data_IF_088469882872
#
_entry.id   IF_088469882872
#
_cell.length_a   1.000
_cell.length_b   1.000
_cell.length_c   1.000
_cell.angle_alpha   90.00
_cell.angle_beta   90.00
_cell.angle_gamma   90.00
#
_symmetry.space_group_name_H-M   'P 1'
#
loop_
_entity.id
_entity.type
_entity.pdbx_description
1 polymer ?
#
# COMPACT_ATOMS: atom_id res chain seq x y z
N UNK A 1 3.70 -28.56 2.40
CA UNK A 1 4.12 -27.34 1.53
C UNK A 1 3.51 -26.75 0.67
N UNK A 2 2.64 -26.39 -0.02
CA UNK A 2 2.63 -26.19 -1.31
C UNK A 2 3.20 -24.56 -1.37
N UNK A 3 4.32 -24.63 -2.89
CA UNK A 3 4.51 -24.10 -3.16
C UNK A 3 4.37 -22.50 -3.49
N UNK A 4 5.05 -21.63 -2.70
CA UNK A 4 4.84 -20.24 -3.36
C UNK A 4 5.59 -19.68 -4.81
N UNK A 5 4.73 -19.52 -5.82
CA UNK A 5 4.66 -19.28 -7.35
C UNK A 5 5.42 -17.89 -7.21
N UNK A 6 6.74 -17.62 -7.03
CA UNK A 6 7.16 -16.06 -7.44
C UNK A 6 7.26 -16.10 -8.92
N UNK A 7 6.49 -15.67 -9.57
CA UNK A 7 6.51 -15.46 -11.07
C UNK A 7 7.86 -14.34 -10.90
N UNK A 8 9.10 -14.96 -11.56
CA UNK A 8 9.76 -13.48 -12.15
C UNK A 8 9.29 -13.42 -13.68
N UNK A 9 9.25 -11.51 -13.55
CA UNK A 9 9.10 -11.54 -14.28
C UNK A 9 10.55 -11.09 -15.43
N UNK A 10 10.51 -11.91 -16.68
CA UNK A 10 11.22 -12.30 -18.05
C UNK A 10 10.64 -11.33 -18.75
N UNK A 11 11.65 -9.97 -19.21
CA UNK A 11 11.88 -8.75 -20.17
C UNK A 11 11.74 -9.25 -21.36
N UNK A 12 11.06 -8.96 -22.38
CA UNK A 12 10.98 -9.11 -23.76
C UNK A 12 11.17 -7.41 -24.28
N UNK A 13 12.22 -6.89 -24.93
CA UNK A 13 12.36 -6.00 -25.44
C UNK A 13 11.63 -6.11 -27.03
N UNK A 14 10.55 -5.61 -27.33
CA UNK A 14 10.32 -5.65 -28.65
C UNK A 14 10.24 -3.78 -29.16
N UNK A 15 11.06 -3.61 -29.90
CA UNK A 15 11.23 -2.44 -29.91
C UNK A 15 9.73 -2.31 -30.94
N UNK A 16 9.45 -0.76 -30.86
CA UNK A 16 8.34 -0.16 -31.68
C UNK A 16 9.15 1.29 -32.33
N UNK A 17 8.82 0.57 -33.49
CA UNK A 17 8.64 2.16 -34.59
C UNK A 17 7.55 2.09 -34.54
N UNK A 18 6.74 3.57 -34.73
CA UNK A 18 6.02 4.89 -35.25
C UNK A 18 5.07 4.70 -34.64
N UNK A 19 4.12 5.90 -33.99
CA UNK A 19 2.83 6.02 -33.67
C UNK A 19 2.59 7.42 -32.83
N UNK A 20 3.13 8.42 -33.37
CA UNK A 20 2.66 9.39 -32.37
C UNK A 20 0.88 9.96 -32.61
N UNK A 21 0.30 9.83 -32.25
CA UNK A 21 -1.15 9.88 -31.87
C UNK A 21 -2.16 9.17 -30.40
N UNK A 22 -1.85 8.99 -29.37
CA UNK A 22 -2.87 8.01 -28.57
C UNK A 22 -2.96 9.11 -26.94
N UNK A 23 -2.36 10.30 -27.10
CA UNK A 23 -2.25 11.14 -26.05
C UNK A 23 -3.36 12.20 -25.85
N UNK A 24 -4.16 12.10 -26.89
CA UNK A 24 -5.35 13.32 -26.16
C UNK A 24 -6.30 12.88 -25.02
N UNK A 25 -6.36 12.19 -24.05
CA UNK A 25 -7.08 11.85 -22.98
C UNK A 25 -8.01 13.61 -23.23
N UNK A 26 -8.86 13.32 -23.30
CA UNK A 26 -9.94 14.77 -23.51
C UNK A 26 -9.61 15.29 -21.77
N UNK A 27 -9.36 16.29 -21.26
CA UNK A 27 -9.70 16.88 -20.24
C UNK A 27 -11.06 17.25 -19.74
N UNK A 28 -12.18 16.82 -20.44
CA UNK A 28 -13.57 17.28 -20.35
C UNK A 28 -14.08 16.67 -19.12
N UNK A 29 -14.37 17.35 -17.69
CA UNK A 29 -14.76 16.73 -16.86
C UNK A 29 -15.77 16.29 -17.19
N UNK A 30 -16.44 14.68 -17.10
CA UNK A 30 -17.24 14.14 -16.79
C UNK A 30 -16.47 12.97 -16.20
N UNK A 31 -17.39 12.89 -15.16
CA UNK A 31 -17.64 12.39 -13.87
C UNK A 31 -17.75 10.70 -15.17
N UNK A 32 -16.51 9.63 -15.12
CA UNK A 32 -17.05 8.96 -15.74
C UNK A 32 -17.50 7.91 -14.28
N UNK A 33 -19.32 8.18 -14.27
CA UNK A 33 -19.88 6.92 -13.50
C UNK A 33 -19.80 5.37 -13.50
N UNK A 34 -19.42 4.99 -15.04
CA UNK A 34 -19.58 3.48 -15.38
C UNK A 34 -18.50 2.83 -15.32
N UNK A 35 -18.26 1.73 -14.41
CA UNK A 35 -16.95 1.00 -15.03
C UNK A 35 -16.57 0.73 -16.53
N UNK A 36 -15.48 0.80 -16.53
CA UNK A 36 -14.79 0.58 -18.12
C UNK A 36 -13.91 -0.90 -17.55
N UNK A 37 -14.26 -1.71 -18.89
CA UNK A 37 -13.69 -3.04 -18.77
C UNK A 37 -11.82 -2.65 -19.55
N UNK A 38 -11.30 -2.91 -19.18
CA UNK A 38 -9.81 -3.30 -19.94
C UNK A 38 -9.17 -4.49 -19.88
N UNK A 39 -9.76 -5.17 -21.07
CA UNK A 39 -9.15 -6.54 -21.24
C UNK A 39 -7.56 -6.50 -21.58
N UNK A 40 -7.24 -7.93 -20.79
CA UNK A 40 -5.60 -7.43 -20.96
C UNK A 40 -5.08 -9.12 -21.89
N UNK A 41 -4.46 -8.86 -22.63
CA UNK A 41 -4.05 -9.70 -23.60
C UNK A 41 -2.64 -10.42 -23.34
N UNK A 42 -2.56 -10.77 -22.27
CA UNK A 42 -0.59 -10.96 -22.26
C UNK A 42 -0.54 -13.14 -21.89
N UNK A 43 0.33 -13.66 -22.72
CA UNK A 43 0.76 -15.07 -22.08
C UNK A 43 1.54 -14.44 -21.16
N UNK A 44 0.96 -15.01 -19.74
CA UNK A 44 1.58 -15.14 -18.70
C UNK A 44 0.85 -14.06 -17.32
N UNK A 45 1.92 -13.51 -16.72
CA UNK A 45 1.23 -12.42 -16.08
C UNK A 45 0.19 -11.36 -16.46
N UNK A 46 -0.86 -10.86 -15.78
CA UNK A 46 -1.33 -10.14 -16.09
C UNK A 46 -0.71 -8.64 -15.84
N UNK A 47 0.41 -8.07 -16.03
CA UNK A 47 1.50 -6.93 -15.41
C UNK A 47 1.68 -5.83 -16.95
N UNK A 48 1.05 -4.57 -17.18
CA UNK A 48 0.62 -4.07 -15.76
C UNK A 48 -1.29 -4.11 -15.84
N UNK A 49 -1.47 -4.46 -14.52
CA UNK A 49 -3.08 -4.46 -14.38
C UNK A 49 -3.65 -3.26 -14.61
N UNK A 50 -2.85 -2.40 -15.10
CA UNK A 50 -3.75 -0.77 -15.82
C UNK A 50 -2.68 -0.42 -17.03
N UNK A 51 -3.13 -0.02 -18.05
CA UNK A 51 -2.43 0.65 -19.25
C UNK A 51 -2.70 2.00 -19.63
N UNK A 52 -3.73 2.62 -18.95
CA UNK A 52 -4.02 3.74 -19.06
C UNK A 52 -4.55 5.05 -17.59
N UNK A 53 -4.16 4.06 -16.51
CA UNK A 53 -3.86 4.52 -15.18
C UNK A 53 -2.47 3.78 -14.40
N UNK A 54 -1.76 5.07 -13.51
CA UNK A 54 -1.31 4.84 -12.56
C UNK A 54 -1.32 4.44 -11.34
N UNK A 55 -1.20 3.29 -11.32
CA UNK A 55 -1.47 3.36 -9.49
C UNK A 55 -0.33 2.44 -8.78
N UNK A 56 -0.20 2.87 -7.85
CA UNK A 56 0.81 3.05 -6.48
C UNK A 56 -0.01 1.64 -5.81
N UNK A 57 1.12 1.70 -4.23
CA UNK A 57 0.87 1.44 -3.32
C UNK A 57 -0.59 0.70 -3.02
N UNK A 58 -0.16 -0.46 -3.80
CA UNK A 58 -2.13 -1.69 -3.96
C UNK A 58 -2.04 -2.22 -2.68
N UNK A 59 -3.65 -2.65 -2.13
CA UNK A 59 -3.90 -3.10 -1.37
C UNK A 59 -5.03 -3.92 -2.25
N UNK A 60 -5.83 -4.77 -1.86
CA UNK A 60 -6.51 -5.90 -2.01
C UNK A 60 -7.53 -6.88 -1.26
N UNK A 61 -8.61 -7.28 -1.57
CA UNK A 61 -9.53 -8.18 -0.56
C UNK A 61 -10.39 -9.37 -1.47
N UNK A 62 -10.80 -9.53 -1.43
CA UNK A 62 -11.97 -11.31 -2.32
C UNK A 62 -12.94 -10.67 -1.21
N UNK A 63 -14.26 -10.46 -2.39
CA UNK A 63 -15.53 -10.16 -2.32
C UNK A 63 -16.44 -10.64 -3.01
N UNK A 64 -17.64 -11.98 -2.54
CA UNK A 64 -18.03 -12.56 -3.35
C UNK A 64 -17.71 -13.13 -4.68
N UNK A 65 -16.46 -13.79 -4.69
CA UNK A 65 -15.38 -14.75 -5.37
C UNK A 65 -15.39 -13.52 -6.59
N UNK A 66 -15.12 -12.68 -6.66
CA UNK A 66 -14.05 -11.53 -7.41
C UNK A 66 -13.34 -10.28 -6.20
N UNK A 67 -11.66 -10.32 -6.77
CA UNK A 67 -10.97 -9.67 -6.37
C UNK A 67 -11.06 -8.05 -6.20
N UNK A 68 -10.86 -7.42 -5.67
CA UNK A 68 -10.91 -5.62 -5.52
C UNK A 68 -9.94 -5.16 -5.36
N UNK A 69 -9.09 -4.43 -6.40
CA UNK A 69 -7.99 -3.94 -6.25
C UNK A 69 -7.97 -2.30 -5.57
N UNK A 70 -7.14 -1.54 -4.77
CA UNK A 70 -7.34 -0.20 -4.95
C UNK A 70 -5.75 0.37 -4.92
N UNK A 71 -5.25 1.53 -4.84
CA UNK A 71 -3.71 1.93 -4.43
C UNK A 71 -4.35 3.57 -5.00
N UNK A 72 -2.86 4.28 -4.98
CA UNK A 72 -2.63 5.45 -4.80
C UNK A 72 -2.88 5.78 -5.85
N UNK A 73 -3.45 7.06 -6.83
CA UNK A 73 -3.90 7.27 -8.07
C UNK A 73 -2.66 8.59 -8.56
N UNK A 74 -1.56 7.73 -9.00
CA UNK A 74 -0.28 8.36 -9.12
C UNK A 74 -0.09 9.66 -10.46
N UNK A 75 -1.25 9.26 -11.23
CA UNK A 75 -2.25 10.00 -12.65
C UNK A 75 -1.93 11.72 -11.85
N UNK A 76 -2.85 11.60 -11.24
CA UNK A 76 -3.35 12.66 -11.02
C UNK A 76 -2.21 13.94 -10.10
N UNK A 77 -0.90 12.95 -9.72
CA UNK A 77 0.09 13.91 -9.58
C UNK A 77 0.86 14.39 -10.62
N UNK A 78 0.54 13.26 -11.84
CA UNK A 78 1.73 13.66 -13.49
C UNK A 78 0.65 14.88 -13.89
N UNK A 79 -0.50 14.60 -13.63
CA UNK A 79 -1.57 15.56 -14.34
C UNK A 79 -1.59 17.08 -13.70
N UNK A 80 -1.33 17.07 -12.72
CA UNK A 80 -0.70 18.58 -12.12
C UNK A 80 0.20 18.82 -12.22
N UNK A 81 1.41 18.38 -12.30
CA UNK A 81 2.86 18.79 -12.81
C UNK A 81 3.03 18.87 -13.97
N UNK A 82 2.57 17.97 -14.59
CA UNK A 82 3.61 17.64 -16.30
C UNK A 82 5.00 16.33 -15.71
N UNK A 83 4.83 15.83 -16.94
CA UNK A 83 5.98 14.66 -17.21
C UNK A 83 7.42 15.35 -16.55
N UNK A 84 7.24 16.81 -16.98
CA UNK A 84 9.30 17.11 -16.58
C UNK A 84 8.85 17.95 -15.39
N UNK A 85 7.57 17.38 -14.29
CA UNK A 85 7.23 18.73 -13.31
C UNK A 85 7.63 18.02 -11.90
N UNK A 86 8.36 18.55 -10.89
CA UNK A 86 8.81 17.91 -9.49
C UNK A 86 7.94 17.21 -9.14
N UNK A 87 8.12 15.60 -8.85
CA UNK A 87 7.48 14.79 -7.91
C UNK A 87 7.12 15.49 -6.66
N UNK A 88 6.09 16.04 -6.04
CA UNK A 88 5.91 16.49 -4.49
C UNK A 88 4.49 15.59 -3.96
N UNK A 89 4.21 14.66 -4.58
CA UNK A 89 3.10 13.77 -4.19
C UNK A 89 1.65 14.44 -3.42
N UNK A 90 1.96 15.35 -3.48
CA UNK A 90 0.85 16.67 -2.96
C UNK A 90 -0.31 16.59 -3.22
N UNK A 91 -0.45 16.87 -4.60
CA UNK A 91 -1.54 16.29 -5.65
C UNK A 91 -2.93 15.45 -5.88
N UNK A 92 -2.15 14.54 -5.02
CA UNK A 92 -2.53 12.87 -4.98
C UNK A 92 -3.99 13.35 -4.38
N UNK A 93 -5.52 13.35 -3.92
CA UNK A 93 -6.07 13.07 -3.68
C UNK A 93 -7.30 12.56 -3.48
N UNK A 94 -6.99 11.07 -4.16
CA UNK A 94 -7.82 10.54 -4.68
C UNK A 94 -7.15 8.86 -4.91
N UNK A 95 -8.26 8.07 -4.84
CA UNK A 95 -7.83 6.26 -5.04
C UNK A 95 -8.22 6.30 -6.05
N UNK A 96 -7.67 4.82 -6.98
CA UNK A 96 -8.31 4.42 -7.94
C UNK A 96 -8.87 2.74 -6.99
N UNK A 97 -10.08 2.55 -8.40
CA UNK A 97 -10.27 1.11 -7.94
C UNK A 97 -10.48 0.57 -9.04
N UNK A 98 -10.15 -0.84 -9.03
CA UNK A 98 -10.24 -1.90 -10.36
C UNK A 98 -10.73 -3.73 -9.28
N UNK A 99 -11.34 -3.83 -10.00
CA UNK A 99 -11.25 -5.49 -10.13
C UNK A 99 -11.81 -6.46 -11.18
N UNK A 100 -11.26 -7.68 -10.77
CA UNK A 100 -11.51 -9.04 -11.31
C UNK A 100 -11.84 -9.92 -10.99
N UNK A 101 -12.27 -11.05 -11.90
CA UNK A 101 -12.96 -12.57 -11.80
C UNK A 101 -11.56 -13.08 -12.15
N UNK A 102 -11.10 -12.73 -12.91
CA UNK A 102 -10.16 -13.96 -13.62
C UNK A 102 -8.38 -13.84 -13.44
N UNK A 103 -8.40 -12.36 -13.09
CA UNK A 103 -6.64 -12.09 -12.82
C UNK A 103 -6.04 -11.50 -14.04
N UNK A 104 -7.02 -11.34 -14.92
CA UNK A 104 -6.79 -11.37 -16.38
C UNK A 104 -7.67 -10.29 -17.28
N UNK A 105 -8.77 -10.07 -16.69
CA UNK A 105 -9.90 -8.89 -17.19
C UNK A 105 -9.90 -7.87 -16.10
N UNK A 106 -9.72 -6.90 -15.85
CA UNK A 106 -10.21 -5.80 -15.29
C UNK A 106 -10.77 -4.59 -15.85
N UNK A 107 -12.04 -4.70 -14.56
CA UNK A 107 -13.09 -3.50 -14.11
C UNK A 107 -12.11 -2.10 -13.66
N UNK A 108 -12.04 -1.57 -14.47
CA UNK A 108 -11.98 -0.16 -13.81
C UNK A 108 -13.52 0.62 -13.01
N UNK A 109 -13.32 0.82 -11.55
CA UNK A 109 -14.83 1.00 -11.22
C UNK A 109 -14.51 2.99 -10.88
N UNK A 110 -13.48 3.52 -11.21
CA UNK A 110 -13.42 5.06 -11.28
C UNK A 110 -12.24 5.25 -9.69
N UNK A 111 -13.01 6.39 -9.19
CA UNK A 111 -11.93 6.96 -8.45
C UNK A 111 -12.49 6.82 -7.32
N UNK A 112 -11.98 7.16 -6.39
CA UNK A 112 -12.41 7.86 -4.64
C UNK A 112 -12.17 9.31 -4.46
N UNK A 113 -12.77 10.23 -4.72
CA UNK A 113 -12.81 11.36 -4.50
C UNK A 113 -12.39 11.79 -2.99
N UNK A 114 -11.50 11.49 -2.54
CA UNK A 114 -10.98 11.62 -1.01
C UNK A 114 -10.99 12.56 -0.62
N UNK A 115 -10.75 13.56 -1.04
CA UNK A 115 -10.59 15.50 -1.16
C UNK A 115 -12.25 15.79 -1.08
N UNK A 116 -12.95 15.51 -1.64
CA UNK A 116 -14.52 15.41 -1.65
C UNK A 116 -14.99 15.01 -0.67
N UNK A 117 -14.70 13.79 0.00
CA UNK A 117 -14.99 13.07 1.05
C UNK A 117 -14.86 13.55 2.75
N UNK A 118 -13.34 14.01 2.45
CA UNK A 118 -12.62 14.30 3.97
C UNK A 118 -11.67 15.55 3.28
N UNK A 119 -12.61 16.66 3.60
CA UNK A 119 -12.48 18.04 2.67
C UNK A 119 -11.12 18.51 3.64
N UNK A 120 -10.77 17.87 5.23
CA UNK A 120 -10.24 18.40 6.18
C UNK A 120 -8.08 17.71 5.54
N UNK A 121 -8.62 17.06 4.49
CA UNK A 121 -7.31 16.05 4.14
C UNK A 121 -6.41 16.53 3.77
N UNK A 122 -5.12 16.45 3.38
CA UNK A 122 -4.00 16.96 2.65
C UNK A 122 -3.58 16.10 1.19
N UNK A 123 -3.44 14.95 1.72
CA UNK A 123 -3.37 13.45 0.57
C UNK A 123 -4.32 12.65 0.92
N UNK A 124 -3.97 12.45 -0.28
CA UNK A 124 -4.33 10.46 0.18
C UNK A 124 -3.83 9.55 -0.47
N UNK A 125 -2.54 8.60 0.30
CA UNK A 125 -1.63 7.71 -0.35
C UNK A 125 -2.34 6.52 0.14
N UNK A 126 -1.36 5.30 0.11
CA UNK A 126 -1.00 4.01 0.46
C UNK A 126 -2.29 3.69 0.77
N UNK A 127 -3.46 3.24 0.78
CA UNK A 127 -4.23 2.28 1.03
C UNK A 127 -4.77 0.86 1.85
N UNK A 128 -5.23 0.76 2.80
CA UNK A 128 -5.15 -0.25 3.15
C UNK A 128 -6.69 -0.92 3.76
N UNK A 129 -7.47 -1.93 2.55
CA UNK A 129 -8.53 -2.54 2.91
C UNK A 129 -8.50 -3.48 3.91
N UNK A 130 -9.96 -3.49 4.64
CA UNK A 130 -10.69 -4.13 5.52
C UNK A 130 -11.83 -4.53 5.32
N UNK A 131 -12.79 -5.88 5.11
CA UNK A 131 -13.97 -5.79 5.11
C UNK A 131 -14.36 -6.67 6.67
N UNK A 132 -15.57 -6.43 6.97
CA UNK A 132 -16.07 -7.90 8.20
C UNK A 132 -17.42 -7.36 8.13
N UNK A 133 -18.73 -8.18 8.01
CA UNK A 133 -19.92 -8.37 8.40
C UNK A 133 -19.84 -7.99 9.65
N UNK A 134 -20.98 -6.95 9.78
CA UNK A 134 -21.30 -6.35 11.12
C UNK A 134 -22.37 -6.90 11.80
N UNK A 135 -23.06 -6.09 12.91
CA UNK A 135 -24.20 -6.52 13.55
C UNK A 135 -26.00 -6.14 12.80
N UNK A 136 -25.79 -5.49 11.86
CA UNK A 136 -26.83 -5.32 10.62
C UNK A 136 -26.85 -6.58 9.78
N UNK A 137 -26.10 -7.72 9.74
CA UNK A 137 -25.82 -8.64 8.83
C UNK A 137 -25.22 -8.38 7.25
N UNK A 138 -24.84 -6.92 7.11
CA UNK A 138 -24.19 -6.87 6.05
C UNK A 138 -22.51 -6.57 6.44
N UNK A 139 -21.94 -6.87 5.10
CA UNK A 139 -20.47 -6.45 4.58
C UNK A 139 -20.52 -5.38 4.90
N UNK A 140 -19.33 -4.32 5.88
CA UNK A 140 -18.74 -3.31 5.91
C UNK A 140 -17.51 -3.64 5.24
N UNK A 141 -16.77 -2.44 4.44
CA UNK A 141 -15.81 -1.92 3.87
C UNK A 141 -15.16 -0.96 4.71
N UNK A 142 -13.50 -0.74 5.60
CA UNK A 142 -12.52 -0.32 6.00
C UNK A 142 -12.00 0.03 4.94
N UNK A 143 -11.52 1.16 4.05
CA UNK A 143 -10.59 1.90 3.77
C UNK A 143 -9.75 2.86 4.37
N UNK A 144 -8.21 2.41 4.83
CA UNK A 144 -7.53 3.42 5.42
C UNK A 144 -6.63 3.79 4.27
N UNK A 145 -6.27 5.17 4.85
CA UNK A 145 -5.20 5.92 3.65
C UNK A 145 -4.27 6.99 4.75
N UNK A 146 -3.57 6.95 3.57
CA UNK A 146 -2.46 7.75 4.31
C UNK A 146 -2.61 9.39 4.00
N UNK A 147 -3.42 10.39 5.18
CA UNK A 147 -2.81 11.71 4.72
C UNK A 147 -1.78 12.40 4.94
N UNK A 148 -0.80 11.95 3.60
CA UNK A 148 0.55 12.38 3.90
C UNK A 148 0.86 11.81 5.04
N UNK A 149 2.17 12.29 5.24
CA UNK A 149 3.30 11.59 6.42
C UNK A 149 2.28 12.62 7.91
N UNK A 150 0.88 12.56 7.98
CA UNK A 150 0.50 13.90 8.87
C UNK A 150 -0.06 12.70 9.71
N UNK A 151 -0.85 11.57 9.37
CA UNK A 151 -1.85 10.67 9.77
C UNK A 151 -2.47 9.72 8.98
N UNK A 152 -2.89 8.71 9.66
CA UNK A 152 -4.04 8.08 8.64
C UNK A 152 -5.55 8.31 8.49
N UNK A 153 -6.44 8.26 8.25
CA UNK A 153 -7.98 8.51 7.56
C UNK A 153 -8.42 6.99 7.07
N UNK A 154 -9.73 7.37 7.77
CA UNK A 154 -10.88 6.04 7.24
C UNK A 154 -11.94 6.05 6.22
N UNK A 155 -12.11 5.66 5.49
CA UNK A 155 -13.45 5.45 4.38
C UNK A 155 -14.58 4.93 5.02
N UNK A 156 -15.35 4.20 5.00
CA UNK A 156 -16.46 3.11 5.23
C UNK A 156 -17.48 3.26 3.73
N UNK A 157 -17.55 1.76 3.77
CA UNK A 157 -18.94 1.74 2.78
C UNK A 157 -19.60 1.00 3.24
N UNK A 158 -20.99 0.19 2.17
CA UNK A 158 -21.35 -1.08 2.31
C UNK A 158 -21.26 -2.05 0.78
N UNK A 159 -20.37 -1.47 0.34
CA UNK A 159 -19.91 -1.74 -1.13
C UNK A 159 -18.41 -1.66 -1.45
N UNK A 160 -17.85 -2.55 -2.00
CA UNK A 160 -16.73 -2.41 -1.79
C UNK A 160 -16.17 -1.31 -3.45
N UNK A 161 -17.10 -0.75 -4.09
CA UNK A 161 -17.01 0.29 -5.36
C UNK A 161 -17.78 1.13 -4.63
N UNK A 162 -18.17 1.53 -2.80
CA UNK A 162 -19.29 2.94 -2.88
C UNK A 162 -20.30 2.73 -2.88
N UNK A 163 -20.64 4.05 -2.71
CA UNK A 163 -19.67 5.24 -2.13
C UNK A 163 -19.31 5.08 -0.93
N UNK A 164 -19.05 5.76 -0.66
CA UNK A 164 -17.63 5.83 0.56
C UNK A 164 -17.69 7.10 1.14
N UNK A 165 -17.93 7.27 2.42
CA UNK A 165 -18.21 7.88 3.21
C UNK A 165 -17.07 8.25 4.41
N UNK A 166 -16.56 9.78 4.30
CA UNK A 166 -15.84 9.92 5.76
C UNK A 166 -16.68 9.45 7.33
N UNK A 167 -16.52 8.74 8.28
CA UNK A 167 -17.25 8.50 9.34
C UNK A 167 -16.65 9.34 10.44
N UNK A 168 -15.45 9.72 10.71
CA UNK A 168 -14.93 10.42 11.26
C UNK A 168 -14.58 12.39 11.19
N UNK A 169 -14.72 12.52 10.38
CA UNK A 169 -14.37 13.84 10.08
C UNK A 169 -13.38 14.14 10.46
N UNK A 170 -11.95 13.36 10.78
CA UNK A 170 -10.97 13.25 11.37
C UNK A 170 -10.01 12.30 10.69
N UNK A 171 -8.40 12.79 10.75
CA UNK A 171 -7.52 11.50 11.44
C UNK A 171 -8.17 10.49 12.49
N UNK A 172 -8.15 9.23 11.88
CA UNK A 172 -8.22 8.08 13.00
C UNK A 172 -6.89 8.12 14.04
N UNK A 173 -5.80 8.25 13.27
CA UNK A 173 -4.49 8.27 14.11
C UNK A 173 -3.77 9.51 13.09
N UNK A 174 -2.93 10.52 13.87
CA UNK A 174 -2.24 11.50 13.34
C UNK A 174 -0.79 12.42 14.39
N UNK A 175 -0.24 13.05 14.04
CA UNK A 175 1.27 12.73 15.03
C UNK A 175 0.86 13.64 16.14
N UNK A 176 -0.22 13.80 16.33
CA UNK A 176 -0.59 14.47 17.80
C UNK A 176 -1.46 13.23 18.69
N UNK A 177 -1.68 11.86 18.20
CA UNK A 177 -1.86 10.89 18.79
C UNK A 177 -0.90 10.74 19.64
N UNK A 178 -1.41 10.32 21.34
CA UNK A 178 -0.96 9.87 22.02
C UNK A 178 -0.38 8.43 22.17
N UNK A 179 0.56 8.12 22.47
CA UNK A 179 1.74 6.59 22.60
C UNK A 179 2.12 6.42 21.13
N UNK A 180 2.57 7.58 20.50
CA UNK A 180 2.96 7.67 18.67
C UNK A 180 5.02 7.09 19.36
N UNK A 181 5.65 8.00 20.39
CA UNK A 181 6.76 7.84 20.67
C UNK A 181 7.68 8.27 19.81
N UNK A 182 7.86 7.79 19.64
CA UNK A 182 9.32 8.71 17.67
C UNK A 182 8.64 8.70 16.43
N UNK A 183 7.60 7.76 16.65
CA UNK A 183 7.25 7.95 15.11
C UNK A 183 6.49 9.46 15.10
N UNK A 184 7.27 10.24 13.80
CA UNK A 184 6.42 11.37 13.46
C UNK A 184 5.66 11.91 12.21
N UNK A 185 6.03 10.28 11.56
CA UNK A 185 4.96 10.79 9.97
C UNK A 185 4.31 8.93 10.48
N UNK A 186 3.33 9.21 11.06
CA UNK A 186 2.30 7.80 11.08
C UNK A 186 1.33 7.61 10.36
N UNK A 187 2.03 7.41 8.66
CA UNK A 187 1.23 6.94 7.34
C UNK A 187 1.47 5.73 7.27
N UNK A 188 1.46 4.86 5.66
CA UNK A 188 1.43 3.55 5.13
C UNK A 188 0.24 2.61 6.08
N UNK A 189 -0.73 2.84 6.05
CA UNK A 189 -1.38 2.33 7.06
C UNK A 189 -1.66 0.54 6.62
N UNK A 190 -1.38 -0.77 7.18
CA UNK A 190 -1.47 -1.91 6.96
C UNK A 190 -2.84 -2.57 7.67
N UNK A 191 -3.70 -2.31 7.82
CA UNK A 191 -4.53 -2.94 8.28
C UNK A 191 -5.12 -4.90 7.86
N UNK A 192 -5.32 -5.05 9.20
CA UNK A 192 -6.03 -7.11 9.22
C UNK A 192 -6.86 -7.08 9.90
N UNK A 193 -8.16 -8.14 9.95
CA UNK A 193 -9.01 -9.12 10.54
C UNK A 193 -8.45 -9.80 11.27
N UNK A 194 -8.03 -10.07 12.17
CA UNK A 194 -7.90 -11.74 12.64
C UNK A 194 -8.94 -13.15 12.85
N UNK A 195 -8.75 -13.50 13.24
CA UNK A 195 -9.76 -15.29 13.49
C UNK A 195 -10.93 -14.67 14.55
N UNK A 196 -10.44 -13.90 15.50
CA UNK A 196 -11.69 -13.32 16.42
C UNK A 196 -12.27 -12.36 15.81
N UNK A 197 -12.20 -11.95 14.62
CA UNK A 197 -12.91 -10.56 14.54
C UNK A 197 -12.07 -9.34 14.71
N UNK A 198 -10.86 -9.18 14.72
CA UNK A 198 -10.61 -8.18 15.51
C UNK A 198 -9.47 -7.44 15.36
N UNK A 199 -10.04 -5.74 14.82
CA UNK A 199 -9.28 -5.48 13.44
C UNK A 199 -7.77 -4.93 14.23
N UNK A 200 -6.73 -4.84 13.65
CA UNK A 200 -5.34 -4.56 13.72
C UNK A 200 -4.53 -3.46 12.52
N UNK A 201 -3.36 -2.42 12.93
CA UNK A 201 -4.09 -1.23 11.92
C UNK A 201 -1.88 -1.31 12.40
N UNK A 202 -1.10 -1.33 11.42
CA UNK A 202 0.21 -0.71 11.37
C UNK A 202 0.53 0.31 10.40
N UNK A 203 1.31 1.70 11.24
CA UNK A 203 1.72 2.52 10.51
C UNK A 203 2.94 3.11 11.21
N UNK A 204 3.65 3.93 9.92
CA UNK A 204 4.42 4.67 10.21
C UNK A 204 5.61 4.96 9.52
N UNK A 205 6.54 5.37 9.50
CA UNK A 205 7.74 6.08 8.80
C UNK A 205 8.59 7.07 8.35
N UNK A 206 9.23 7.51 7.58
CA UNK A 206 9.62 8.59 7.36
C UNK A 206 11.26 8.63 7.39
N UNK A 207 11.99 7.50 8.09
CA UNK A 207 13.47 7.61 8.77
C UNK A 207 12.89 7.37 10.06
N UNK A 208 14.44 7.55 10.38
CA UNK A 208 14.70 7.59 12.03
C UNK A 208 14.21 8.33 12.83
N UNK A 209 13.55 8.01 13.75
CA UNK A 209 12.86 9.26 14.84
C UNK A 209 14.23 9.77 15.58
N UNK A 210 13.68 10.92 16.55
CA UNK A 210 15.12 11.33 17.24
C UNK A 210 15.90 10.68 17.67
N UNK A 211 15.69 9.60 18.41
CA UNK A 211 16.93 8.49 19.36
C UNK A 211 16.58 7.04 18.27
N UNK A 212 16.01 6.71 17.24
CA UNK A 212 16.40 6.08 16.09
C UNK A 212 18.01 6.13 15.64
N UNK A 213 18.20 5.04 15.31
CA UNK A 213 19.53 4.65 14.38
C UNK A 213 19.14 4.24 13.18
N UNK A 214 20.05 4.27 12.12
CA UNK A 214 19.89 3.61 10.87
C UNK A 214 19.76 2.27 10.82
N UNK A 215 20.25 1.10 11.86
CA UNK A 215 19.61 0.08 12.23
C UNK A 215 18.46 -0.02 12.20
N UNK A 216 18.00 0.49 13.63
CA UNK A 216 16.70 0.61 14.33
C UNK A 216 15.97 2.27 14.55
N UNK A 217 15.17 2.68 13.39
CA UNK A 217 14.62 4.25 13.01
C UNK A 217 13.80 4.34 14.32
N UNK A 218 12.96 3.15 14.94
CA UNK A 218 12.01 3.46 15.73
C UNK A 218 10.58 3.78 15.98
N UNK A 219 10.40 3.95 13.85
CA UNK A 219 9.45 4.73 13.54
C UNK A 219 8.10 3.99 13.06
N UNK A 220 7.98 2.44 13.15
CA UNK A 220 7.12 1.16 13.04
C UNK A 220 6.07 1.34 13.93
N UNK A 221 4.98 1.40 13.86
CA UNK A 221 3.62 0.97 15.12
C UNK A 221 2.71 0.27 14.79
N UNK A 222 2.29 -0.55 15.77
CA UNK A 222 0.93 -1.20 14.98
C UNK A 222 -0.27 -1.02 16.67
N UNK A 223 -1.04 -1.13 16.66
CA UNK A 223 -2.04 -0.54 17.16
C UNK A 223 -3.53 -2.11 16.91
N UNK A 224 -4.02 -2.26 18.14
CA UNK A 224 -6.12 -2.75 17.83
C UNK A 224 -6.49 -1.68 17.88
N UNK A 225 -7.47 -2.01 16.54
CA UNK A 225 -8.79 -0.99 16.49
C UNK A 225 -9.64 -1.38 17.19
N UNK A 226 -10.76 -0.49 17.59
CA UNK A 226 -11.74 -0.88 18.48
C UNK A 226 -13.31 -1.59 17.33
N UNK A 227 -14.22 -2.19 18.18
CA UNK A 227 -14.96 -2.64 17.74
C UNK A 227 -15.83 -2.45 16.55
N UNK A 228 -15.54 -1.10 16.23
CA UNK A 228 -16.10 -0.28 15.34
C UNK A 228 -15.24 -0.03 14.19
N UNK A 229 -13.84 -0.46 14.42
CA UNK A 229 -13.18 -0.70 13.16
C UNK A 229 -12.10 0.95 12.66
N UNK A 230 -13.07 2.03 13.98
CA UNK A 230 -12.85 3.42 13.25
C UNK A 230 -12.78 4.36 14.71
N UNK A 231 -11.81 3.35 15.57
CA UNK A 231 -11.56 3.71 16.55
C UNK A 231 -9.74 2.96 17.24
N UNK A 232 -9.49 3.66 18.09
CA UNK A 232 -8.24 2.58 18.78
C UNK A 232 -8.69 2.10 20.03
N UNK A 233 -8.50 1.03 20.53
CA UNK A 233 -8.52 0.05 21.65
C UNK A 233 -7.36 -0.67 22.26
N UNK A 234 -6.13 -0.31 22.14
CA UNK A 234 -4.88 -0.29 22.82
C UNK A 234 -4.09 0.43 23.07
N UNK A 235 -2.87 0.55 23.58
CA UNK A 235 -1.87 0.93 23.26
C UNK A 235 -1.28 0.73 22.20
N UNK A 236 -0.51 2.50 21.90
CA UNK A 236 0.02 1.72 20.66
C UNK A 236 1.52 1.27 20.43
N UNK A 237 1.88 0.14 19.98
CA UNK A 237 3.17 -0.46 20.41
C UNK A 237 4.07 -0.14 19.26
N UNK A 238 5.65 -0.32 19.88
CA UNK A 238 6.42 -0.45 18.51
C UNK A 238 7.57 -1.57 17.76
N UNK A 239 7.39 -1.48 16.70
CA UNK A 239 7.60 -2.61 15.97
C UNK A 239 9.54 -2.66 15.56
N UNK A 240 10.09 -3.38 16.10
CA UNK A 240 11.30 -3.03 16.23
C UNK A 240 12.14 -3.37 15.09
N UNK A 241 11.20 -2.96 13.43
CA UNK A 241 11.69 -3.56 12.54
C UNK A 241 12.98 -2.76 11.85
N UNK A 242 14.22 -3.52 11.76
CA UNK A 242 15.15 -2.89 10.64
C UNK A 242 15.21 -1.91 9.97
N UNK A 243 15.82 -1.28 9.41
CA UNK A 243 16.23 -0.54 8.63
C UNK A 243 14.84 -0.02 7.80
N UNK A 244 13.73 0.13 8.86
CA UNK A 244 12.66 0.39 8.53
C UNK A 244 12.47 2.15 7.76
N UNK A 245 11.45 2.19 6.77
CA UNK A 245 11.34 3.13 5.52
C UNK A 245 9.60 3.57 5.82
N UNK A 246 8.77 2.71 5.27
CA UNK A 246 7.61 3.05 4.58
C UNK A 246 7.05 1.67 4.10
N UNK A 247 5.82 1.59 3.73
CA UNK A 247 5.00 1.05 2.81
C UNK A 247 4.42 -0.47 4.21
N UNK A 248 3.74 -0.36 5.13
CA UNK A 248 3.54 -0.96 6.25
C UNK A 248 2.47 -1.43 5.74
N UNK A 249 2.77 -3.17 6.05
CA UNK A 249 1.44 -3.98 5.68
C UNK A 249 1.19 -4.98 6.94
N UNK A 250 0.10 -5.69 7.11
CA UNK A 250 -0.48 -7.03 8.05
C UNK A 250 -0.68 -7.61 7.13
N UNK A 251 -0.74 -9.00 7.21
CA UNK A 251 -1.31 -10.28 7.41
C UNK A 251 -1.23 -11.08 8.40
N UNK A 252 -2.40 -11.70 8.17
CA UNK A 252 -2.85 -12.78 9.66
C UNK A 252 -2.96 -14.53 9.08
N UNK A 253 -2.38 -15.07 9.67
CA UNK A 253 -2.66 -16.32 8.95
C UNK A 253 -2.53 -17.32 10.73
N UNK A 254 -3.58 -18.15 10.77
CA UNK A 254 -3.07 -19.48 11.87
C UNK A 254 -2.66 -18.90 13.31
N UNK A 255 -2.87 -17.33 13.76
CA UNK A 255 -2.12 -17.13 14.75
C UNK A 255 -1.59 -16.02 14.85
N UNK A 256 -0.55 -16.36 13.66
CA UNK A 256 0.46 -15.53 13.15
C UNK A 256 0.20 -14.15 12.93
N UNK A 257 0.20 -12.92 13.25
CA UNK A 257 0.60 -11.87 12.52
C UNK A 257 2.27 -11.62 11.82
N UNK A 258 2.15 -11.16 10.53
CA UNK A 258 3.19 -10.94 9.47
C UNK A 258 2.97 -9.45 8.97
N UNK A 259 4.22 -8.71 9.27
CA UNK A 259 4.39 -7.27 9.02
C UNK A 259 5.20 -7.59 8.32
N UNK A 260 4.69 -6.58 6.91
CA UNK A 260 6.02 -6.34 6.04
C UNK A 260 6.23 -4.99 5.91
N UNK A 261 7.53 -4.62 5.43
CA UNK A 261 7.93 -2.93 5.18
C UNK A 261 8.68 -2.93 4.13
N UNK A 262 8.91 -1.89 3.87
CA UNK A 262 10.15 -1.37 3.17
C UNK A 262 11.36 -1.07 4.03
N UNK A 263 12.58 -1.53 3.65
CA UNK A 263 13.63 -0.69 4.21
C UNK A 263 14.17 0.42 3.64
N UNK A 264 14.90 1.18 4.51
CA UNK A 264 14.97 2.32 3.55
C UNK A 264 16.32 2.86 2.68
N UNK A 265 16.56 3.69 2.25
CA UNK A 265 17.87 4.22 1.29
C UNK A 265 19.41 4.08 2.20
N UNK A 266 19.58 3.89 3.18
CA UNK A 266 20.72 4.31 3.91
C UNK A 266 21.79 2.76 3.72
N UNK A 267 23.04 3.32 3.27
CA UNK A 267 23.99 1.99 3.64
C UNK A 267 23.66 1.19 5.09
N UNK A 268 23.48 -0.39 4.62
CA UNK A 268 23.44 -1.09 5.54
C UNK A 268 25.06 -1.12 6.76
N UNK A 269 24.82 -0.45 7.59
CA UNK A 269 25.96 -0.27 8.75
C UNK A 269 25.91 -1.60 9.60
N UNK A 270 24.60 -2.13 10.32
CA UNK A 270 24.89 -3.08 11.40
C UNK A 270 23.71 -4.88 10.69
N UNK A 271 24.44 -5.60 11.02
CA UNK A 271 23.40 -6.32 11.30
C UNK A 271 23.94 -7.94 11.83
N UNK A 272 22.70 -7.82 12.99
CA UNK A 272 23.26 -8.94 14.07
C UNK A 272 22.25 -9.99 13.86
N UNK A 273 21.85 -10.65 12.75
CA UNK A 273 21.04 -11.76 12.25
C UNK A 273 21.33 -12.92 11.98
N UNK A 274 22.29 -13.90 12.83
CA UNK A 274 22.87 -14.75 11.88
C UNK A 274 21.70 -15.88 10.99
N UNK A 275 22.39 -16.09 9.97
CA UNK A 275 21.65 -17.06 9.11
C UNK A 275 21.19 -16.82 8.17
N UNK A 276 20.31 -15.04 8.25
CA UNK A 276 19.77 -14.53 7.29
C UNK A 276 20.31 -13.18 6.48
N UNK A 277 19.92 -13.05 5.44
CA UNK A 277 20.78 -11.95 4.69
C UNK A 277 20.74 -10.48 5.46
N UNK A 278 21.57 -9.78 5.30
CA UNK A 278 21.45 -8.17 5.31
C UNK A 278 20.25 -7.59 4.06
N UNK A 279 19.02 -6.67 4.71
CA UNK A 279 18.25 -6.25 3.52
C UNK A 279 18.93 -5.58 2.44
N UNK A 280 18.83 -5.34 1.09
CA UNK A 280 19.19 -4.46 0.33
C UNK A 280 18.45 -3.06 0.60
N UNK A 281 19.11 -2.01 -0.16
CA UNK A 281 18.62 -0.58 -0.01
C UNK A 281 17.44 -0.56 -0.62
N UNK A 282 16.08 -0.45 -0.01
CA UNK A 282 14.84 0.17 -0.43
C UNK A 282 14.00 -1.40 -1.17
N UNK A 283 14.65 -2.66 0.27
CA UNK A 283 13.78 -3.99 -0.68
C UNK A 283 12.75 -4.24 0.38
N UNK A 284 11.67 -4.97 -0.19
CA UNK A 284 10.17 -5.67 1.34
C UNK A 284 11.10 -6.60 2.43
N UNK A 285 10.52 -6.77 2.92
CA UNK A 285 11.09 -7.14 4.34
C UNK A 285 10.39 -7.81 5.21
N UNK A 286 10.40 -8.82 6.16
CA UNK A 286 9.05 -8.96 6.96
C UNK A 286 9.51 -9.53 8.04
N UNK A 287 8.55 -9.58 9.08
CA UNK A 287 9.16 -9.66 10.24
C UNK A 287 7.40 -10.79 11.12
N UNK A 288 7.56 -11.50 11.85
CA UNK A 288 6.53 -12.76 12.58
C UNK A 288 6.03 -12.06 13.99
N UNK A 289 4.88 -12.14 14.63
CA UNK A 289 4.52 -12.86 15.91
C UNK A 289 3.55 -13.07 16.15
N UNK A 290 3.14 -13.71 17.42
CA UNK A 290 1.92 -13.90 18.04
C UNK A 290 1.68 -13.28 19.33
N UNK A 291 2.06 -12.48 19.65
CA UNK A 291 1.64 -11.31 20.30
C UNK A 291 2.08 -10.20 20.14
N UNK A 292 1.11 -9.86 19.20
CA UNK A 292 1.79 -8.22 18.39
C UNK A 292 1.81 -7.12 19.00
N UNK A 293 1.57 -7.13 20.15
CA UNK A 293 1.62 -5.93 21.76
C UNK A 293 2.37 -5.63 22.32
N UNK A 294 3.37 -6.86 21.95
CA UNK A 294 4.89 -6.99 22.55
C UNK A 294 5.79 -6.62 21.70
N UNK A 295 6.10 -5.37 21.68
CA UNK A 295 7.43 -5.10 21.20
C UNK A 295 8.38 -6.12 21.13
N UNK A 296 8.67 -6.77 21.97
CA UNK A 296 9.86 -7.75 21.61
C UNK A 296 9.20 -9.15 21.18
N UNK A 297 8.20 -9.49 21.09
CA UNK A 297 7.63 -10.90 20.04
C UNK A 297 8.27 -10.68 18.83
N UNK A 298 8.11 -9.52 17.94
CA UNK A 298 8.87 -9.26 16.50
C UNK A 298 9.72 -10.51 16.64
N UNK A 299 9.63 -10.87 15.47
CA UNK A 299 11.14 -11.53 14.93
C UNK A 299 11.18 -11.29 13.36
N UNK A 300 12.37 -10.53 13.18
CA UNK A 300 12.74 -10.18 11.58
C UNK A 300 12.83 -11.79 10.94
N UNK A 301 12.36 -12.17 9.77
CA UNK A 301 12.67 -13.68 9.19
C UNK A 301 13.29 -13.23 8.02
N UNK A 302 13.24 -12.47 6.61
CA UNK A 302 13.76 -12.44 5.80
C UNK A 302 13.23 -10.82 4.63
N UNK A 303 14.36 -10.77 4.09
CA UNK A 303 13.49 -10.34 2.71
C UNK A 303 13.17 -10.83 1.41
N UNK A 304 11.50 -10.86 1.15
CA UNK A 304 10.91 -11.28 -0.12
C UNK A 304 10.50 -11.25 -1.53
N UNK A 305 10.93 -9.61 -1.45
CA UNK A 305 10.96 -8.88 -2.49
C UNK A 305 11.87 -7.87 -2.80
N UNK A 306 13.26 -8.02 -3.59
CA UNK A 306 14.11 -6.81 -3.96
C UNK A 306 13.38 -5.44 -4.49
N UNK A 307 14.43 -4.45 -4.90
CA UNK A 307 14.06 -3.52 -5.33
C UNK A 307 13.71 -3.56 -6.87
N UNK A 308 12.86 -3.40 -7.64
CA UNK A 308 12.98 -3.60 -9.02
C UNK A 308 13.67 -2.62 -9.99
N UNK A 309 14.88 -2.04 -9.22
CA UNK A 309 16.07 -1.52 -9.46
C UNK A 309 17.14 -3.20 -9.70
N UNK A 310 17.49 -3.58 -8.81
CA UNK A 310 17.88 -4.94 -8.81
C UNK A 310 17.82 -5.96 -9.88
N UNK A 311 16.65 -5.61 -10.63
CA UNK A 311 16.40 -6.12 -11.90
C UNK A 311 16.20 -5.05 -13.20
N UNK A 312 17.01 -4.19 -13.09
CA UNK A 312 17.10 -3.42 -14.30
C UNK A 312 16.01 -2.32 -14.39
N UNK A 313 15.20 -2.20 -13.56
CA UNK A 313 14.01 -1.47 -14.03
C UNK A 313 14.65 0.20 -12.98
N UNK A 314 15.25 0.38 -12.69
CA UNK A 314 15.77 1.67 -12.02
C UNK A 314 15.01 1.62 -10.45
N UNK A 315 15.61 1.88 -9.35
CA UNK A 315 15.53 2.38 -8.01
C UNK A 315 14.56 2.99 -8.07
N UNK A 316 13.67 2.88 -6.93
CA UNK A 316 12.57 3.42 -6.69
C UNK A 316 11.87 3.14 -5.77
N UNK A 317 10.81 4.11 -4.76
CA UNK A 317 9.96 3.40 -4.00
C UNK A 317 9.33 1.78 -4.30
N UNK A 318 9.37 0.96 -3.29
CA UNK A 318 8.94 -0.15 -3.10
C UNK A 318 7.82 -0.56 -2.38
N UNK A 319 6.55 -1.01 -2.52
CA UNK A 319 5.06 -1.17 -1.76
C UNK A 319 4.89 -2.78 -2.49
N UNK A 320 4.46 -3.25 -1.71
CA UNK A 320 3.58 -4.68 -1.91
C UNK A 320 2.65 -5.02 -1.07
N UNK A 321 1.79 -5.71 -1.94
CA UNK A 321 0.50 -6.70 -1.04
C UNK A 321 0.40 -7.66 -1.63
N UNK A 322 0.46 -8.64 -0.27
CA UNK A 322 0.18 -10.07 -0.26
C UNK A 322 -1.42 -10.38 -0.48
N UNK A 323 -1.93 -11.19 -1.35
CA UNK A 323 -3.40 -11.88 -1.26
C UNK A 323 -3.86 -13.08 -1.73
N UNK A 324 -4.77 -13.58 -0.59
CA UNK A 324 -5.14 -14.70 -1.44
C UNK A 324 -5.76 -14.66 -2.37
N UNK A 325 -6.19 -15.54 -3.40
CA UNK A 325 -7.48 -15.42 -4.14
C UNK A 325 -7.15 -16.76 -5.05
N UNK A 326 -9.01 -17.20 -5.30
CA UNK A 326 -8.86 -18.73 -5.71
C UNK A 326 -8.13 -19.88 -5.34
N UNK A 327 -7.51 -19.83 -4.23
CA UNK A 327 -6.87 -20.92 -3.69
C UNK A 327 -5.48 -20.59 -3.88
N UNK A 328 -4.39 -19.54 -4.47
CA UNK A 328 -3.22 -19.48 -5.19
C UNK A 328 -3.28 -18.08 -3.98
N UNK A 329 -1.57 -17.42 -3.78
CA UNK A 329 -1.36 -16.61 -3.61
C UNK A 329 -0.39 -15.33 -4.67
N UNK A 330 -0.91 -13.87 -4.61
CA UNK A 330 -0.61 -13.06 -5.51
C UNK A 330 0.15 -12.45 -4.71
N UNK A 331 1.06 -11.78 -4.99
CA UNK A 331 1.90 -10.63 -4.81
C UNK A 331 1.71 -9.32 -5.82
N UNK A 332 1.18 -7.92 -5.43
CA UNK A 332 0.60 -6.84 -5.71
C UNK A 332 1.83 -5.97 -5.49
N UNK A 333 2.13 -5.41 -6.53
CA UNK A 333 3.30 -4.35 -6.20
C UNK A 333 3.29 -3.19 -7.39
N UNK A 334 3.93 -2.49 -7.27
CA UNK A 334 4.38 -1.37 -8.14
C UNK A 334 5.70 -1.14 -8.73
N UNK A 335 5.76 -0.51 -9.27
CA UNK A 335 7.64 0.21 -9.77
C UNK A 335 7.30 1.57 -10.99
N UNK A 336 8.15 2.16 -10.53
CA UNK A 336 8.34 3.38 -11.02
C UNK A 336 9.17 3.13 -12.42
N UNK A 337 8.77 2.12 -13.28
CA UNK A 337 9.45 1.40 -14.96
C UNK A 337 8.24 2.48 -15.52
N UNK A 338 7.39 3.22 -15.03
CA UNK A 338 6.82 4.14 -16.50
C UNK A 338 7.34 5.32 -16.71
N UNK A 339 7.27 5.83 -18.33
CA UNK A 339 7.67 7.07 -18.54
C UNK A 339 7.44 8.71 -18.04
N UNK A 340 7.00 8.17 -16.88
CA UNK A 340 6.35 8.97 -15.84
C UNK A 340 8.14 9.96 -14.98
N UNK A 341 8.92 8.99 -14.71
CA UNK A 341 9.98 9.47 -13.63
C UNK A 341 11.27 9.29 -14.76
N UNK A 342 11.34 10.15 -15.31
CA UNK A 342 12.77 10.14 -16.46
C UNK A 342 13.81 11.12 -15.05
N UNK A 343 13.08 11.37 -14.28
CA UNK A 343 14.04 12.30 -13.32
C UNK A 343 13.48 11.36 -11.49
N UNK A 344 14.72 11.53 -10.84
CA UNK A 344 14.56 10.80 -9.58
C UNK A 344 13.58 11.45 -8.48
N UNK A 345 12.95 10.57 -8.41
CA UNK A 345 11.77 11.69 -7.13
C UNK A 345 12.83 11.95 -6.04
N UNK A 346 12.02 13.11 -5.35
CA UNK A 346 12.87 13.68 -4.10
C UNK A 346 12.76 12.22 -3.26
N UNK A 347 12.11 11.90 -2.95
CA UNK A 347 12.39 10.42 -1.89
C UNK A 347 13.62 9.56 -2.36
N UNK A 348 14.25 9.43 -3.69
CA UNK A 348 15.02 8.73 -4.09
C UNK A 348 16.55 9.18 -4.09
N UNK A 349 16.23 10.40 -3.56
CA UNK A 349 17.31 10.83 -2.87
C UNK A 349 18.28 11.04 -1.56
#
# INVERSE_FOLDING_TARGET
MKRIKLFTAALLLAAMSAGNDMWALSTSGKKDTHPVESPKFFSGNANPLSDFIFVADPTSMEYNGRLYVYGTNDTQQLDSVGKDGKNTYQYIHSLVMLSTDDMVNWTYHGLIDVKALSPWGIASWAPSIVSRIESDGKTHFYLYYSNSGAGVGVLTSTSPVGPWTDPLGRMLVSQFTQGLGHCKAPFDPGAVIDDEGIGWLSFGGGGKGEVGTDYMPGDARIVRLGKDLISLDSEIVEIKAPYHFEANELNYWNGTWIYTYNTDWNKRTEWPHEGVDKPSICCMSYMTSHTPLDTDSWKYVDNYFKNPGDYGMGFSNNHTHLQKYKGDYYLFYHNMCCLLYTSPSPRDI
#
